data_IF_000474380250
#
_entry.id   IF_000474380250
#
_cell.length_a   1.000
_cell.length_b   1.000
_cell.length_c   1.000
_cell.angle_alpha   90.00
_cell.angle_beta   90.00
_cell.angle_gamma   90.00
#
_symmetry.space_group_name_H-M   'P 1'
#
loop_
_entity.id
_entity.type
_entity.pdbx_description
1 polymer ?
#
# COMPACT_ATOMS: atom_id res chain seq x y z
N UNK A 1 101.06 -61.51 -8.29
CA UNK A 1 101.61 -61.39 -9.56
C UNK A 1 102.65 -62.31 -10.27
N UNK A 2 101.39 -62.75 -11.05
CA UNK A 2 100.82 -62.15 -12.28
C UNK A 2 99.47 -62.10 -11.59
N UNK A 3 98.12 -62.23 -12.30
CA UNK A 3 98.03 -62.30 -13.79
C UNK A 3 96.35 -61.61 -14.17
N UNK A 4 95.95 -62.07 -15.35
CA UNK A 4 94.95 -61.51 -15.02
C UNK A 4 93.52 -62.71 -16.13
N UNK A 5 92.30 -61.79 -16.27
CA UNK A 5 90.95 -62.35 -16.96
C UNK A 5 91.04 -64.17 -17.81
N UNK A 6 89.90 -64.42 -17.20
CA UNK A 6 89.11 -65.51 -18.22
C UNK A 6 87.57 -64.71 -18.06
N UNK A 7 86.98 -64.36 -18.88
CA UNK A 7 85.45 -64.51 -19.11
C UNK A 7 84.70 -65.85 -19.53
N UNK A 8 83.58 -66.42 -18.85
CA UNK A 8 83.24 -67.32 -19.25
C UNK A 8 82.25 -67.12 -20.47
N UNK A 9 82.54 -67.02 -21.89
CA UNK A 9 81.96 -67.06 -22.68
C UNK A 9 80.26 -67.91 -22.57
N UNK A 10 79.12 -66.83 -22.87
CA UNK A 10 78.16 -67.81 -23.24
C UNK A 10 78.18 -67.93 -24.25
N UNK A 11 77.54 -68.99 -24.94
CA UNK A 11 77.10 -70.08 -26.13
C UNK A 11 75.84 -68.90 -26.48
N UNK A 12 76.13 -68.36 -27.52
CA UNK A 12 75.36 -67.28 -28.38
C UNK A 12 74.78 -68.29 -29.33
N UNK A 13 74.06 -69.38 -29.57
CA UNK A 13 73.61 -70.18 -30.15
C UNK A 13 72.60 -69.56 -31.30
N UNK A 14 72.70 -69.55 -32.68
CA UNK A 14 72.51 -68.93 -33.61
C UNK A 14 71.23 -68.60 -34.20
N UNK A 15 70.22 -68.11 -33.29
CA UNK A 15 68.95 -67.87 -33.32
C UNK A 15 69.02 -66.57 -33.22
N UNK A 16 67.74 -65.83 -34.10
CA UNK A 16 67.80 -64.15 -33.59
C UNK A 16 67.45 -63.81 -32.56
N UNK A 17 67.20 -62.15 -32.81
CA UNK A 17 66.99 -61.67 -31.62
C UNK A 17 65.91 -62.25 -31.20
N UNK A 18 65.66 -62.80 -30.00
CA UNK A 18 64.24 -63.39 -29.58
C UNK A 18 62.97 -63.24 -29.36
N UNK A 19 63.06 -61.66 -29.02
CA UNK A 19 61.50 -60.10 -29.27
C UNK A 19 61.17 -60.62 -31.02
N UNK A 20 61.95 -60.84 -32.22
CA UNK A 20 61.72 -60.94 -33.60
C UNK A 20 61.14 -62.68 -33.72
N UNK A 21 61.38 -63.58 -32.93
CA UNK A 21 60.50 -64.53 -33.21
C UNK A 21 59.33 -64.56 -33.78
N UNK A 22 58.84 -64.61 -34.98
CA UNK A 22 57.44 -64.45 -34.60
C UNK A 22 56.73 -65.75 -34.35
N UNK A 23 57.06 -66.79 -33.94
CA UNK A 23 56.06 -68.15 -34.01
C UNK A 23 55.53 -67.94 -32.57
N UNK A 24 55.81 -66.83 -31.75
CA UNK A 24 54.75 -66.71 -30.91
C UNK A 24 54.08 -65.70 -30.60
N UNK A 25 54.06 -64.96 -31.79
CA UNK A 25 52.93 -63.60 -31.71
C UNK A 25 52.25 -63.61 -32.20
N UNK A 26 51.69 -64.85 -33.34
CA UNK A 26 49.86 -65.17 -33.37
C UNK A 26 49.26 -65.51 -31.80
N UNK A 27 49.76 -66.49 -31.30
CA UNK A 27 49.07 -66.76 -30.05
C UNK A 27 49.15 -65.65 -28.65
N UNK A 28 49.94 -64.55 -28.69
CA UNK A 28 49.54 -63.43 -27.68
C UNK A 28 48.72 -62.27 -28.17
N UNK A 29 48.90 -62.30 -29.92
CA UNK A 29 47.73 -61.45 -30.73
C UNK A 29 46.09 -62.38 -30.29
N UNK A 30 45.97 -63.49 -30.56
CA UNK A 30 44.85 -64.24 -29.86
C UNK A 30 44.43 -63.64 -28.45
N UNK A 31 45.61 -63.88 -27.69
CA UNK A 31 45.32 -63.23 -26.37
C UNK A 31 44.99 -62.28 -26.24
N UNK A 32 45.87 -61.42 -26.46
CA UNK A 32 45.37 -59.79 -26.69
C UNK A 32 44.10 -59.17 -27.04
N UNK A 33 43.09 -59.87 -28.29
CA UNK A 33 41.87 -59.60 -29.10
C UNK A 33 41.18 -60.30 -28.07
N UNK A 34 41.42 -61.73 -27.06
CA UNK A 34 39.94 -62.31 -25.93
C UNK A 34 40.30 -61.49 -24.83
N UNK A 35 41.45 -60.65 -24.44
CA UNK A 35 40.96 -59.60 -23.14
C UNK A 35 40.94 -58.30 -23.69
N UNK A 36 41.05 -57.74 -24.74
CA UNK A 36 40.65 -57.14 -25.47
C UNK A 36 39.08 -56.88 -25.49
N UNK A 37 38.54 -58.10 -26.21
CA UNK A 37 36.78 -57.91 -26.06
C UNK A 37 36.31 -58.42 -24.87
N UNK A 38 36.89 -58.77 -23.70
CA UNK A 38 36.21 -58.68 -22.63
C UNK A 38 36.24 -57.43 -21.79
N UNK A 39 37.24 -56.83 -22.11
CA UNK A 39 37.43 -55.48 -21.17
C UNK A 39 36.09 -54.22 -22.31
N UNK A 40 36.10 -54.39 -23.37
CA UNK A 40 35.31 -53.69 -24.25
C UNK A 40 34.12 -54.25 -24.07
N UNK A 41 33.69 -54.95 -23.73
CA UNK A 41 32.11 -55.80 -23.16
C UNK A 41 31.92 -55.09 -21.95
N UNK A 42 32.92 -55.34 -21.17
CA UNK A 42 32.73 -54.74 -19.72
C UNK A 42 32.45 -53.14 -19.69
N UNK A 43 33.66 -52.36 -20.84
CA UNK A 43 33.46 -50.91 -20.36
C UNK A 43 31.97 -50.65 -21.14
N UNK A 44 31.43 -51.34 -22.42
CA UNK A 44 30.05 -50.93 -23.37
C UNK A 44 28.89 -51.17 -22.65
N UNK A 45 28.86 -52.18 -21.36
CA UNK A 45 27.68 -52.69 -20.96
C UNK A 45 27.60 -52.80 -19.34
N UNK A 46 28.28 -52.23 -18.67
CA UNK A 46 29.17 -51.44 -17.05
C UNK A 46 28.94 -50.07 -17.28
N UNK A 47 30.82 -49.80 -18.12
CA UNK A 47 31.28 -48.46 -17.46
C UNK A 47 30.44 -47.31 -18.28
N UNK A 48 30.11 -47.21 -19.76
CA UNK A 48 29.25 -46.47 -20.51
C UNK A 48 28.22 -46.15 -19.98
N UNK A 49 27.05 -47.22 -19.70
CA UNK A 49 25.85 -46.87 -19.16
C UNK A 49 25.75 -46.30 -17.46
N UNK A 50 26.27 -46.55 -16.96
CA UNK A 50 26.71 -46.09 -15.66
C UNK A 50 27.51 -44.39 -15.53
N UNK A 51 28.32 -44.09 -16.76
CA UNK A 51 28.40 -42.66 -17.16
C UNK A 51 26.89 -42.01 -17.83
N UNK A 52 26.58 -42.88 -18.67
CA UNK A 52 25.63 -42.17 -19.42
C UNK A 52 24.49 -41.51 -18.35
N UNK A 53 24.05 -42.71 -17.41
CA UNK A 53 22.90 -42.42 -16.19
C UNK A 53 23.55 -40.97 -15.28
N UNK A 54 25.07 -40.50 -14.88
CA UNK A 54 25.28 -39.57 -14.34
C UNK A 54 24.91 -38.20 -14.89
N UNK A 55 25.28 -38.41 -16.42
CA UNK A 55 25.55 -37.23 -17.14
C UNK A 55 23.96 -36.94 -17.68
N UNK A 56 23.02 -37.36 -17.57
CA UNK A 56 21.36 -37.47 -17.70
C UNK A 56 21.17 -37.09 -16.58
N UNK A 57 21.22 -37.67 -15.40
CA UNK A 57 20.63 -37.30 -13.75
C UNK A 57 20.89 -36.09 -13.42
N UNK A 58 22.62 -35.40 -13.98
CA UNK A 58 22.85 -34.18 -13.85
C UNK A 58 22.03 -32.79 -14.90
N UNK A 59 21.81 -33.28 -16.02
CA UNK A 59 20.68 -32.64 -17.02
C UNK A 59 19.33 -32.65 -16.59
N UNK A 60 18.96 -33.29 -15.79
CA UNK A 60 17.64 -33.94 -15.36
C UNK A 60 17.41 -32.73 -14.17
N UNK A 61 18.48 -32.43 -13.51
CA UNK A 61 18.28 -32.24 -11.97
C UNK A 61 18.47 -30.77 -12.48
N UNK A 62 19.77 -30.37 -13.70
CA UNK A 62 19.63 -28.69 -13.49
C UNK A 62 18.18 -28.02 -14.59
N UNK A 63 18.10 -28.65 -15.30
CA UNK A 63 16.57 -28.62 -15.73
C UNK A 63 15.37 -28.33 -14.95
N UNK A 64 14.99 -29.24 -14.17
CA UNK A 64 14.14 -29.03 -13.21
C UNK A 64 14.74 -27.78 -12.25
N UNK A 65 15.53 -27.79 -11.59
CA UNK A 65 16.21 -26.56 -10.67
C UNK A 65 15.70 -24.96 -11.52
N UNK A 66 16.09 -25.18 -12.85
CA UNK A 66 15.66 -23.88 -14.18
C UNK A 66 14.23 -23.91 -13.83
N UNK A 67 13.26 -25.00 -14.43
CA UNK A 67 12.08 -24.51 -14.42
C UNK A 67 11.50 -24.35 -13.34
N UNK A 68 11.63 -25.26 -11.67
CA UNK A 68 11.40 -24.40 -10.87
C UNK A 68 11.80 -22.66 -10.41
N UNK A 69 12.63 -22.73 -10.59
CA UNK A 69 13.35 -20.97 -10.47
C UNK A 69 12.30 -20.14 -11.45
N UNK A 70 12.49 -20.85 -12.83
CA UNK A 70 11.58 -19.83 -13.76
C UNK A 70 9.95 -20.20 -13.04
N UNK A 71 9.37 -21.07 -12.52
CA UNK A 71 8.04 -20.84 -11.87
C UNK A 71 7.99 -19.66 -10.65
N UNK A 72 8.75 -20.24 -9.85
CA UNK A 72 9.19 -18.94 -8.65
C UNK A 72 9.23 -17.64 -9.05
N UNK A 73 9.90 -17.38 -9.70
CA UNK A 73 9.81 -16.10 -10.42
C UNK A 73 8.69 -15.55 -11.29
N UNK A 74 8.11 -16.61 -11.89
CA UNK A 74 7.00 -16.14 -12.51
C UNK A 74 5.89 -16.18 -11.36
N UNK A 75 5.50 -16.88 -10.15
CA UNK A 75 4.62 -16.67 -9.51
C UNK A 75 5.17 -15.25 -8.16
N UNK A 76 6.36 -14.78 -8.25
CA UNK A 76 6.73 -13.80 -7.23
C UNK A 76 6.30 -12.78 -8.03
N UNK A 77 6.72 -12.51 -9.72
CA UNK A 77 5.95 -11.17 -10.08
C UNK A 77 4.59 -11.30 -10.18
N UNK A 78 3.62 -12.16 -10.65
CA UNK A 78 2.63 -12.08 -10.43
C UNK A 78 1.90 -11.77 -9.36
N UNK A 79 2.31 -12.14 -7.88
CA UNK A 79 1.81 -11.50 -7.02
C UNK A 79 1.99 -10.23 -6.30
N UNK A 80 3.86 -10.05 -6.74
CA UNK A 80 4.01 -8.63 -6.60
C UNK A 80 3.23 -7.64 -7.28
N UNK A 81 2.77 -8.06 -9.01
CA UNK A 81 2.13 -7.03 -9.59
C UNK A 81 0.22 -7.28 -8.85
N UNK A 82 0.52 -8.32 -8.46
CA UNK A 82 -1.57 -7.92 -7.65
C UNK A 82 -1.30 -7.35 -6.73
N UNK A 83 0.45 -7.75 -5.79
CA UNK A 83 -0.16 -6.41 -4.27
C UNK A 83 -0.02 -4.86 -4.58
N UNK A 84 1.06 -4.47 -5.64
CA UNK A 84 0.84 -3.50 -6.35
C UNK A 84 -0.39 -2.96 -6.54
N UNK A 85 -1.17 -3.21 -7.43
CA UNK A 85 -2.27 -3.47 -7.82
C UNK A 85 -3.61 -3.01 -6.73
N UNK A 86 -3.17 -3.84 -5.81
CA UNK A 86 -4.48 -3.64 -4.48
C UNK A 86 -3.59 -2.70 -3.62
N UNK A 87 -2.34 -2.04 -3.40
CA UNK A 87 -2.15 -1.18 -2.88
C UNK A 87 -2.57 0.35 -3.45
N UNK A 88 -2.11 0.57 -4.56
CA UNK A 88 -3.08 1.46 -5.33
C UNK A 88 -4.63 1.58 -4.97
N UNK A 89 -5.18 0.64 -5.70
CA UNK A 89 -6.45 1.11 -5.36
C UNK A 89 -7.01 0.99 -3.75
N UNK A 90 -6.09 0.17 -2.80
CA UNK A 90 -6.33 1.30 -1.42
C UNK A 90 -6.02 2.42 -1.13
N UNK A 91 -5.03 2.60 -1.89
CA UNK A 91 -4.61 4.59 -1.91
C UNK A 91 -5.71 5.32 -2.67
N UNK A 92 -6.26 4.57 -3.66
CA UNK A 92 -7.22 5.27 -4.34
C UNK A 92 -9.08 5.50 -3.60
N UNK A 93 -8.83 4.47 -3.04
CA UNK A 93 -10.07 4.32 -1.99
C UNK A 93 -10.30 5.68 -1.05
N UNK A 94 -9.12 4.99 -0.45
CA UNK A 94 -8.90 5.96 0.72
C UNK A 94 -8.65 7.77 0.45
N UNK A 95 -8.17 7.92 -0.67
CA UNK A 95 -8.74 9.28 -1.17
C UNK A 95 -10.07 9.61 -1.69
N UNK A 96 -10.82 8.77 -1.73
CA UNK A 96 -12.07 8.93 -2.08
C UNK A 96 -12.80 9.00 -1.13
N UNK A 97 -12.38 8.32 0.18
CA UNK A 97 -12.98 8.19 0.80
C UNK A 97 -12.88 9.13 2.18
N UNK A 98 -11.69 9.87 1.82
CA UNK A 98 -11.29 10.78 2.60
C UNK A 98 -11.87 12.30 2.21
N UNK A 99 -12.30 12.55 0.25
CA UNK A 99 -13.19 13.48 -0.25
C UNK A 99 -14.38 13.28 0.62
N UNK A 100 -14.71 12.48 0.58
CA UNK A 100 -16.66 12.17 0.98
C UNK A 100 -17.30 12.14 1.75
N UNK A 101 -15.95 11.95 2.47
CA UNK A 101 -15.99 12.52 4.30
C UNK A 101 -16.38 13.45 4.62
N UNK A 102 -15.13 14.63 4.38
CA UNK A 102 -15.21 15.81 4.04
C UNK A 102 -15.91 16.29 3.36
N UNK A 103 -16.69 16.75 2.24
CA UNK A 103 -17.58 16.85 1.93
C UNK A 103 -19.06 16.67 2.29
N UNK A 104 -18.99 15.77 3.29
CA UNK A 104 -20.23 15.60 4.13
C UNK A 104 -19.90 16.10 5.67
N UNK A 105 -18.53 16.24 5.77
CA UNK A 105 -18.76 17.00 6.57
C UNK A 105 -18.88 18.55 6.61
N UNK A 106 -18.61 19.11 5.53
CA UNK A 106 -18.85 20.35 4.72
C UNK A 106 -20.73 20.55 4.78
N UNK A 107 -20.65 19.68 4.72
CA UNK A 107 -22.82 20.01 4.14
C UNK A 107 -23.43 19.80 5.63
N UNK A 108 -22.69 18.88 6.32
CA UNK A 108 -23.45 19.08 7.70
C UNK A 108 -23.10 20.59 8.32
N UNK A 109 -22.05 21.10 8.25
CA UNK A 109 -21.40 22.21 8.97
C UNK A 109 -22.41 23.34 8.22
N UNK A 110 -22.65 23.01 7.06
CA UNK A 110 -23.38 24.29 6.40
C UNK A 110 -24.80 24.65 6.79
N UNK A 111 -25.62 23.15 6.52
CA UNK A 111 -27.18 22.94 6.91
C UNK A 111 -26.99 23.23 8.57
N UNK A 112 -26.15 23.27 9.69
CA UNK A 112 -26.18 23.58 11.30
C UNK A 112 -25.96 25.10 11.02
N UNK A 113 -25.14 25.48 10.04
CA UNK A 113 -24.68 26.99 10.38
C UNK A 113 -26.18 27.49 9.30
N UNK A 114 -27.10 27.71 8.76
CA UNK A 114 -27.99 27.60 8.44
C UNK A 114 -29.27 27.77 9.20
N UNK A 115 -29.18 26.67 9.92
CA UNK A 115 -30.59 26.58 11.09
C UNK A 115 -29.54 26.98 12.17
N UNK A 116 -28.69 28.00 12.46
CA UNK A 116 -27.87 28.28 13.57
C UNK A 116 -28.25 30.29 13.46
N UNK A 117 -28.18 30.56 11.87
CA UNK A 117 -28.59 31.43 11.44
C UNK A 117 -29.49 31.71 11.72
N UNK A 118 -30.77 30.94 11.20
CA UNK A 118 -32.67 31.30 11.20
C UNK A 118 -32.55 31.62 12.53
N UNK A 119 -31.77 30.96 13.57
CA UNK A 119 -32.72 31.08 15.05
C UNK A 119 -32.01 31.94 15.56
N UNK A 120 -31.02 32.42 15.15
CA UNK A 120 -30.82 33.58 16.06
C UNK A 120 -31.12 35.09 15.33
N UNK A 121 -31.50 34.78 13.54
CA UNK A 121 -32.56 36.01 13.29
C UNK A 121 -33.61 36.00 13.90
N UNK A 122 -34.28 35.03 14.44
CA UNK A 122 -35.59 34.86 15.03
C UNK A 122 -35.68 35.32 16.15
N UNK A 123 -34.90 34.87 17.13
CA UNK A 123 -34.51 35.91 18.16
C UNK A 123 -34.41 37.35 17.88
N UNK A 124 -33.21 37.81 17.14
CA UNK A 124 -32.85 39.36 17.17
C UNK A 124 -34.58 39.88 16.72
N UNK A 125 -35.55 39.32 15.84
CA UNK A 125 -36.46 39.61 15.76
C UNK A 125 -37.73 40.18 16.30
N UNK A 126 -37.72 38.70 17.52
CA UNK A 126 -38.39 38.55 19.21
C UNK A 126 -37.89 39.52 19.87
N UNK A 127 -36.84 39.69 20.35
CA UNK A 127 -36.04 40.77 21.03
C UNK A 127 -36.39 42.09 20.51
N UNK A 128 -36.41 42.56 19.28
CA UNK A 128 -36.41 43.59 18.51
C UNK A 128 -38.01 44.84 18.88
N UNK A 129 -38.86 43.37 18.39
CA UNK A 129 -40.75 43.35 18.45
C UNK A 129 -40.80 44.16 20.13
N UNK A 130 -39.82 43.30 21.16
CA UNK A 130 -40.58 43.62 22.63
C UNK A 130 -39.44 44.76 23.36
N UNK A 131 -38.34 45.22 22.51
CA UNK A 131 -37.76 46.91 22.41
C UNK A 131 -38.85 47.75 22.01
N UNK A 132 -39.69 47.60 20.52
CA UNK A 132 -40.24 48.33 20.48
C UNK A 132 -42.08 48.24 21.18
N UNK A 133 -42.15 47.17 21.57
CA UNK A 133 -43.56 47.16 22.49
C UNK A 133 -43.24 47.78 24.16
N UNK A 134 -42.04 47.86 24.59
CA UNK A 134 -41.36 48.35 25.57
C UNK A 134 -41.51 50.12 25.66
N UNK A 135 -40.77 50.35 23.95
CA UNK A 135 -40.56 51.68 23.99
C UNK A 135 -41.98 52.17 23.71
N UNK A 136 -42.57 51.75 23.06
CA UNK A 136 -44.59 52.43 22.98
C UNK A 136 -45.30 52.64 24.36
N UNK A 137 -44.88 51.38 25.51
CA UNK A 137 -45.52 51.51 26.43
C UNK A 137 -44.70 52.86 27.43
N UNK A 138 -43.74 53.13 27.52
CA UNK A 138 -42.59 53.82 28.08
C UNK A 138 -43.39 55.54 27.84
N UNK A 139 -43.18 55.18 26.38
CA UNK A 139 -43.87 56.66 25.71
C UNK A 139 -45.85 57.20 26.31
N UNK A 140 -46.02 56.48 25.67
CA UNK A 140 -47.54 56.03 26.90
C UNK A 140 -47.33 56.51 28.07
N UNK A 141 -46.73 55.85 29.00
CA UNK A 141 -46.67 56.07 29.91
C UNK A 141 -46.23 57.91 30.86
N UNK A 142 -44.81 58.08 29.62
CA UNK A 142 -44.92 59.49 29.93
C UNK A 142 -45.53 60.16 30.00
N UNK A 143 -46.34 60.27 28.39
CA UNK A 143 -47.41 61.17 27.84
C UNK A 143 -48.50 61.36 29.24
N UNK A 144 -49.11 59.76 29.45
CA UNK A 144 -50.57 60.22 30.66
C UNK A 144 -49.50 60.96 31.95
N UNK A 145 -48.21 60.91 32.47
CA UNK A 145 -47.70 61.40 33.60
C UNK A 145 -47.42 62.84 33.08
N UNK A 146 -46.83 63.41 32.12
CA UNK A 146 -47.74 64.92 31.85
C UNK A 146 -48.41 65.30 31.17
N UNK A 147 -49.94 64.68 31.09
CA UNK A 147 -51.15 65.19 30.91
C UNK A 147 -51.71 65.34 32.49
N UNK A 148 -51.34 64.49 33.32
CA UNK A 148 -52.18 64.26 34.98
C UNK A 148 -51.07 65.92 35.79
N UNK A 149 -49.42 65.57 35.29
CA UNK A 149 -48.80 66.99 35.79
C UNK A 149 -49.16 68.32 35.26
N UNK A 150 -49.56 68.49 33.88
CA UNK A 150 -50.28 69.25 33.22
C UNK A 150 -51.55 69.98 33.84
N UNK A 151 -52.74 69.28 34.48
CA UNK A 151 -54.13 69.30 35.08
C UNK A 151 -53.70 69.84 36.56
N UNK A 152 -53.04 69.22 37.57
CA UNK A 152 -52.41 69.58 38.27
C UNK A 152 -52.08 71.11 38.75
N UNK A 153 -50.82 71.21 37.15
CA UNK A 153 -50.03 72.82 37.90
C UNK A 153 -51.54 73.96 36.71
N UNK A 154 -52.41 73.14 35.93
CA UNK A 154 -53.54 74.26 35.39
C UNK A 154 -54.44 74.40 36.55
N UNK A 155 -54.96 73.81 37.21
CA UNK A 155 -55.51 73.76 38.64
C UNK A 155 -55.12 74.63 39.16
N UNK A 156 -53.50 74.18 39.88
CA UNK A 156 -53.21 75.14 40.70
C UNK A 156 -53.12 76.62 40.07
N UNK A 157 -52.67 77.14 39.27
CA UNK A 157 -53.06 78.38 38.70
C UNK A 157 -54.39 79.35 38.56
N UNK A 158 -55.14 78.19 38.24
CA UNK A 158 -56.66 79.04 37.85
C UNK A 158 -57.92 78.67 38.70
N UNK A 159 -57.63 77.82 39.40
CA UNK A 159 -58.48 77.31 40.74
C UNK A 159 -59.40 76.11 39.73
N UNK A 160 -59.23 75.94 38.66
CA UNK A 160 -60.28 74.75 37.99
C UNK A 160 -59.15 73.59 37.10
N UNK A 161 -59.79 72.63 37.75
CA UNK A 161 -58.76 71.62 37.26
C UNK A 161 -59.27 71.46 35.26
N UNK A 162 -58.24 71.44 34.76
CA UNK A 162 -59.52 71.22 32.68
C UNK A 162 -59.43 69.53 32.73
N UNK A 163 -60.62 69.16 31.91
CA UNK A 163 -61.15 68.04 31.60
C UNK A 163 -59.65 66.87 31.05
N UNK A 164 -59.80 65.58 31.46
CA UNK A 164 -58.76 64.83 31.14
C UNK A 164 -58.86 65.03 29.77
N UNK A 165 -59.52 65.02 28.28
CA UNK A 165 -59.67 64.92 27.01
C UNK A 165 -58.89 66.42 27.05
N UNK A 166 -59.01 67.35 27.47
CA UNK A 166 -58.31 69.13 27.08
C UNK A 166 -56.83 68.96 27.66
N UNK A 167 -56.66 68.25 28.44
CA UNK A 167 -55.32 67.74 29.13
C UNK A 167 -54.45 67.22 28.02
N UNK A 168 -55.26 65.77 27.86
CA UNK A 168 -54.58 64.82 26.82
C UNK A 168 -54.37 65.85 25.02
N UNK A 169 -55.63 66.28 24.95
CA UNK A 169 -55.00 66.86 23.44
C UNK A 169 -54.45 68.39 23.66
N UNK A 170 -53.79 68.55 24.81
CA UNK A 170 -52.96 69.71 24.81
C UNK A 170 -51.57 69.62 25.11
N UNK A 171 -51.32 68.05 25.37
CA UNK A 171 -50.02 67.28 25.58
C UNK A 171 -49.48 66.26 24.20
N UNK A 172 -50.55 66.18 23.37
CA UNK A 172 -50.31 65.24 21.87
C UNK A 172 -50.07 66.58 20.81
N UNK A 173 -50.53 67.86 21.36
CA UNK A 173 -50.70 69.06 20.45
C UNK A 173 -49.50 69.61 20.66
N UNK A 174 -48.66 69.39 21.51
CA UNK A 174 -47.06 70.12 21.81
C UNK A 174 -45.56 69.09 21.11
N UNK A 175 -45.49 68.06 21.08
CA UNK A 175 -44.90 66.78 20.60
C UNK A 175 -45.49 67.00 18.90
#
# INVERSE_FOLDING_TARGET
MPANAAAAAAEHDAGGLPQFEFQHWAGQVVYLLILFVVLYLLIAKVFAPRLRRVIDERADTISTAVATARSVQTEAAAQADAARAEVEKARADARAASIAAKARVTAEIQARQAEDEAAVAARIATAEAGIAATRDAALAHAGAIAADTTRAIVERLTGQAPSADEAAAAVKGAA
#
